data_IF_123183743088
#
_entry.id   IF_123183743088
#
_cell.length_a   1.000
_cell.length_b   1.000
_cell.length_c   1.000
_cell.angle_alpha   90.00
_cell.angle_beta   90.00
_cell.angle_gamma   90.00
#
_symmetry.space_group_name_H-M   'P 1'
#
loop_
_entity.id
_entity.type
_entity.pdbx_description
1 polymer ?
#
# COMPACT_ATOMS: atom_id res chain seq x y z
N UNK A 1 -25.84 -14.78 2.20
CA UNK A 1 -25.83 -13.45 2.20
C UNK A 1 -26.07 -12.94 3.86
N UNK A 2 -25.69 -11.72 4.52
CA UNK A 2 -25.79 -11.10 5.45
C UNK A 2 -27.03 -10.28 5.74
N UNK A 3 -27.82 -9.78 6.54
CA UNK A 3 -28.78 -8.49 6.54
C UNK A 3 -27.80 -7.67 7.18
N UNK A 4 -28.00 -6.39 6.70
CA UNK A 4 -27.12 -4.88 7.49
C UNK A 4 -27.40 -5.28 8.67
N UNK A 5 -28.24 -5.39 9.44
CA UNK A 5 -28.37 -5.62 10.96
C UNK A 5 -27.15 -6.16 11.50
N UNK A 6 -27.77 -7.80 10.99
CA UNK A 6 -26.19 -8.74 10.85
C UNK A 6 -24.80 -8.58 10.82
N UNK A 7 -24.16 -7.49 9.58
CA UNK A 7 -23.25 -6.69 9.36
C UNK A 7 -22.87 -5.73 10.68
N UNK A 8 -23.70 -5.11 10.73
CA UNK A 8 -23.76 -4.04 11.49
C UNK A 8 -22.92 -4.75 13.10
N UNK A 9 -24.05 -5.89 13.50
CA UNK A 9 -23.91 -6.04 14.58
C UNK A 9 -22.17 -7.38 14.99
N UNK A 10 -22.03 -7.63 13.46
CA UNK A 10 -20.13 -8.41 13.85
C UNK A 10 -19.57 -7.53 13.95
N UNK A 11 -19.66 -5.85 12.96
CA UNK A 11 -19.00 -4.82 13.30
C UNK A 11 -18.64 -4.10 13.84
N UNK A 12 -19.53 -3.75 15.06
CA UNK A 12 -19.25 -3.20 15.90
C UNK A 12 -17.99 -3.60 17.27
N UNK A 13 -18.26 -4.92 17.49
CA UNK A 13 -16.66 -5.60 17.86
C UNK A 13 -15.70 -5.16 17.34
N UNK A 14 -15.01 -5.47 16.20
CA UNK A 14 -14.28 -5.02 15.28
C UNK A 14 -14.05 -3.84 15.22
N UNK A 15 -15.20 -2.95 15.18
CA UNK A 15 -14.75 -1.26 15.45
C UNK A 15 -14.02 -1.30 16.36
N UNK A 16 -14.08 -1.72 17.73
CA UNK A 16 -13.27 -1.34 18.93
C UNK A 16 -12.16 -1.68 19.46
N UNK A 17 -12.08 -3.34 18.70
CA UNK A 17 -10.77 -3.99 18.38
C UNK A 17 -9.85 -4.02 17.51
N UNK A 18 -9.73 -3.28 16.77
CA UNK A 18 -9.01 -2.48 15.58
C UNK A 18 -8.85 -0.87 15.54
N UNK A 19 -9.57 -0.23 16.45
CA UNK A 19 -9.15 0.93 16.34
C UNK A 19 -9.86 1.87 15.21
N UNK A 20 -10.97 1.24 14.58
CA UNK A 20 -11.58 1.51 13.42
C UNK A 20 -11.95 2.92 13.95
N UNK A 21 -11.49 4.01 12.72
CA UNK A 21 -11.94 5.31 12.87
C UNK A 21 -13.02 5.62 12.38
N UNK A 22 -14.26 6.45 12.02
CA UNK A 22 -15.28 6.71 11.45
C UNK A 22 -15.19 7.94 10.50
N UNK A 23 -15.31 8.11 9.57
CA UNK A 23 -14.90 9.31 9.09
C UNK A 23 -16.09 9.47 7.82
N UNK A 24 -17.14 10.72 8.43
CA UNK A 24 -17.83 11.43 7.54
C UNK A 24 -17.15 12.45 6.73
N UNK A 25 -17.46 12.57 5.40
CA UNK A 25 -17.44 13.35 4.01
C UNK A 25 -17.93 14.84 4.61
N UNK A 26 -17.48 15.84 4.45
CA UNK A 26 -18.83 17.23 4.80
C UNK A 26 -19.70 17.11 4.42
N UNK A 27 -19.39 16.38 2.83
CA UNK A 27 -20.95 16.24 2.18
C UNK A 27 -22.06 15.51 2.70
N UNK A 28 -22.05 14.82 3.19
CA UNK A 28 -22.83 13.98 3.53
C UNK A 28 -22.77 12.39 2.88
N UNK A 29 -22.11 12.35 2.38
CA UNK A 29 -21.51 11.22 1.62
C UNK A 29 -21.59 9.61 2.48
N UNK A 30 -20.95 8.46 1.72
CA UNK A 30 -20.77 7.66 2.63
C UNK A 30 -19.85 7.56 3.78
N UNK A 31 -20.20 7.27 4.99
CA UNK A 31 -19.09 6.48 5.91
C UNK A 31 -18.07 5.70 5.89
N UNK A 32 -17.22 5.82 5.66
CA UNK A 32 -16.21 5.17 5.65
C UNK A 32 -15.20 4.56 7.18
N UNK A 33 -14.76 3.31 7.20
CA UNK A 33 -14.06 3.04 8.50
C UNK A 33 -12.48 2.32 7.75
N UNK A 34 -11.81 3.16 8.73
CA UNK A 34 -10.45 3.82 8.34
C UNK A 34 -9.16 2.57 9.89
N UNK A 35 -8.54 2.45 9.51
CA UNK A 35 -7.41 1.60 10.73
C UNK A 35 -6.58 2.72 10.49
N UNK A 36 -6.27 3.82 9.80
CA UNK A 36 -5.35 4.55 9.80
C UNK A 36 -5.69 5.68 10.79
N UNK A 37 -4.38 6.20 11.77
CA UNK A 37 -4.55 6.95 12.98
C UNK A 37 -4.45 8.75 12.72
N UNK A 38 -4.20 8.85 11.41
CA UNK A 38 -3.91 9.87 11.19
C UNK A 38 -4.93 9.97 10.08
N UNK A 39 -6.07 11.81 10.64
CA UNK A 39 -6.65 11.84 9.54
C UNK A 39 -6.31 12.90 8.35
N UNK A 40 -4.86 13.11 8.35
CA UNK A 40 -4.50 13.77 7.31
C UNK A 40 -4.39 12.91 5.91
N UNK A 41 -3.58 11.52 6.56
CA UNK A 41 -3.41 10.31 5.71
C UNK A 41 -5.08 9.90 5.17
N UNK A 42 -5.89 9.87 5.96
CA UNK A 42 -7.44 9.38 5.26
C UNK A 42 -7.91 10.24 4.06
N UNK A 43 -7.74 11.85 4.54
CA UNK A 43 -8.76 12.80 3.97
C UNK A 43 -7.80 12.88 2.24
N UNK A 44 -6.46 12.48 2.50
CA UNK A 44 -5.40 12.45 1.47
C UNK A 44 -6.28 11.34 0.17
N UNK A 45 -6.14 10.16 1.06
CA UNK A 45 -6.14 8.91 0.31
C UNK A 45 -7.70 8.99 -0.34
N UNK A 46 -8.77 9.36 0.37
CA UNK A 46 -10.04 9.64 -0.26
C UNK A 46 -9.93 10.85 -1.14
N UNK A 47 -9.06 12.17 -0.91
CA UNK A 47 -8.65 12.49 -2.39
C UNK A 47 -8.32 12.18 -3.51
N UNK A 48 -7.53 11.45 -3.41
CA UNK A 48 -6.57 10.27 -4.53
C UNK A 48 -7.69 9.73 -5.10
N UNK A 49 -8.94 8.62 -4.39
CA UNK A 49 -9.86 7.96 -4.63
C UNK A 49 -10.64 8.45 -5.86
N UNK A 50 -10.90 9.82 -5.37
CA UNK A 50 -11.85 10.51 -6.17
C UNK A 50 -11.60 10.94 -7.37
N UNK A 51 -10.20 11.48 -7.97
CA UNK A 51 -8.84 12.12 -9.16
C UNK A 51 -8.95 9.96 -9.80
N UNK A 52 -8.53 9.54 -8.72
CA UNK A 52 -8.29 8.07 -10.00
C UNK A 52 -9.76 7.36 -10.28
N UNK A 53 -10.47 7.72 -9.80
CA UNK A 53 -12.11 7.19 -10.11
C UNK A 53 -12.18 5.93 -10.22
N UNK A 54 -11.23 4.58 -9.61
CA UNK A 54 -11.04 3.58 -9.47
C UNK A 54 -12.33 2.48 -9.14
N UNK A 55 -13.25 2.12 -9.66
CA UNK A 55 -14.50 0.98 -8.93
C UNK A 55 -13.74 -0.21 -8.03
N UNK A 56 -14.47 -0.41 -7.16
CA UNK A 56 -14.23 -0.88 -5.57
C UNK A 56 -13.64 -2.36 -6.48
N UNK A 57 -12.50 -2.65 -5.40
CA UNK A 57 -11.76 -4.12 -5.54
C UNK A 57 -12.83 -4.98 -5.22
N UNK A 58 -13.02 -5.53 -5.91
CA UNK A 58 -14.31 -6.56 -5.56
C UNK A 58 -13.74 -8.40 -5.89
N UNK A 59 -13.24 -9.19 -4.72
CA UNK A 59 -12.94 -10.21 -5.31
C UNK A 59 -14.55 -11.37 -5.50
N UNK A 60 -14.16 -11.83 -6.65
CA UNK A 60 -15.24 -12.60 -7.44
C UNK A 60 -14.96 -14.49 -7.26
N UNK A 61 -13.72 -14.86 -6.99
CA UNK A 61 -13.47 -16.41 -6.48
C UNK A 61 -13.14 -16.23 -5.01
N UNK A 62 -13.01 -17.62 -4.53
CA UNK A 62 -12.89 -17.41 -3.28
C UNK A 62 -11.43 -17.84 -3.14
N UNK A 63 -10.38 -17.99 -4.62
CA UNK A 63 -8.97 -17.61 -4.47
C UNK A 63 -8.52 -16.32 -4.66
N UNK A 64 -9.41 -15.81 -5.32
CA UNK A 64 -9.25 -14.48 -5.54
C UNK A 64 -9.01 -13.50 -3.89
N UNK A 65 -10.16 -13.57 -3.25
CA UNK A 65 -10.36 -13.39 -2.00
C UNK A 65 -9.31 -13.89 -0.88
N UNK A 66 -8.51 -15.48 -0.86
CA UNK A 66 -7.53 -15.97 -0.25
C UNK A 66 -6.45 -15.23 -0.67
N UNK A 67 -5.98 -15.06 -1.99
CA UNK A 67 -4.91 -14.12 -2.60
C UNK A 67 -4.79 -12.88 -1.69
N UNK A 68 -5.99 -12.18 -1.37
CA UNK A 68 -5.99 -10.82 -0.93
C UNK A 68 -5.75 -10.78 0.77
N UNK A 69 -5.49 -12.04 1.36
CA UNK A 69 -5.37 -12.59 2.60
C UNK A 69 -3.96 -12.57 2.92
N UNK A 70 -3.34 -12.75 1.89
CA UNK A 70 -2.07 -13.09 1.82
C UNK A 70 -1.11 -11.60 2.81
N UNK A 71 -0.58 -12.09 3.55
CA UNK A 71 0.01 -10.66 4.38
C UNK A 71 1.67 -10.30 3.55
N UNK A 72 2.00 -11.25 3.05
CA UNK A 72 2.84 -11.93 2.40
C UNK A 72 2.68 -11.91 0.48
N UNK A 73 2.23 -10.35 -0.06
CA UNK A 73 2.37 -10.08 -1.10
C UNK A 73 3.45 -9.54 -1.68
N UNK A 74 4.13 -10.80 -1.94
CA UNK A 74 5.94 -10.09 -2.70
C UNK A 74 5.76 -9.33 -3.81
N UNK A 75 6.00 -8.12 -4.28
CA UNK A 75 6.41 -7.90 -5.55
C UNK A 75 6.92 -8.57 -6.35
N UNK A 76 6.56 -8.46 -7.91
CA UNK A 76 7.08 -9.33 -9.25
C UNK A 76 8.53 -8.81 -8.88
N UNK A 77 8.82 -7.92 -9.26
CA UNK A 77 10.22 -6.93 -9.44
C UNK A 77 11.27 -7.17 -8.30
N UNK A 78 10.70 -7.75 -6.73
CA UNK A 78 11.19 -7.40 -5.73
C UNK A 78 12.61 -8.61 -5.23
N UNK A 79 12.52 -9.50 -5.84
CA UNK A 79 13.62 -10.70 -5.77
C UNK A 79 14.88 -10.33 -6.88
N UNK A 80 14.53 -9.20 -7.75
CA UNK A 80 15.69 -8.27 -8.54
C UNK A 80 16.55 -7.27 -7.84
N UNK A 81 15.23 -6.51 -6.98
CA UNK A 81 15.89 -5.70 -6.35
C UNK A 81 16.71 -6.05 -4.92
N UNK A 82 16.28 -7.21 -4.19
CA UNK A 82 17.08 -8.09 -2.93
C UNK A 82 18.34 -8.52 -3.67
N UNK A 83 18.25 -9.02 -4.79
CA UNK A 83 19.55 -10.22 -5.05
C UNK A 83 20.65 -8.56 -5.53
N UNK A 84 20.09 -7.50 -6.16
CA UNK A 84 20.91 -6.44 -6.34
C UNK A 84 21.58 -5.87 -4.89
N UNK A 85 20.40 -5.66 -3.78
CA UNK A 85 20.98 -5.06 -2.43
C UNK A 85 21.80 -5.93 -1.70
N UNK A 86 21.44 -7.36 -1.78
CA UNK A 86 21.67 -8.42 -0.63
C UNK A 86 23.45 -8.82 -1.68
N UNK A 87 23.14 -9.34 -2.84
CA UNK A 87 24.25 -9.85 -3.43
C UNK A 87 25.71 -8.86 -4.06
N UNK A 88 24.92 -7.67 -4.99
CA UNK A 88 25.92 -7.00 -5.60
C UNK A 88 26.80 -5.89 -4.85
N UNK A 89 25.51 -5.61 -3.56
CA UNK A 89 26.01 -4.43 -2.72
C UNK A 89 25.96 -4.66 -1.24
N UNK A 90 26.50 -5.98 -0.76
CA UNK A 90 26.72 -6.78 0.01
C UNK A 90 25.88 -5.75 1.25
N UNK A 91 24.50 -5.62 0.97
CA UNK A 91 24.00 -4.69 2.30
C UNK A 91 22.91 -5.64 2.80
N UNK A 92 23.09 -5.53 4.54
CA UNK A 92 22.79 -6.60 5.51
C UNK A 92 21.24 -7.14 5.32
N UNK A 93 20.60 -8.14 5.72
CA UNK A 93 19.24 -8.80 5.44
C UNK A 93 18.37 -7.67 6.49
N UNK A 94 18.53 -7.31 7.17
CA UNK A 94 17.87 -6.38 8.01
C UNK A 94 17.32 -5.02 7.85
N UNK A 95 18.37 -4.52 7.11
CA UNK A 95 18.17 -3.21 6.56
C UNK A 95 17.23 -3.31 5.21
N UNK A 96 17.47 -4.47 4.54
CA UNK A 96 16.60 -4.79 3.21
C UNK A 96 15.23 -4.83 3.98
N UNK A 97 14.89 -5.41 5.02
CA UNK A 97 13.45 -5.70 5.20
C UNK A 97 12.58 -4.28 5.90
N UNK A 98 14.19 -3.65 6.01
CA UNK A 98 13.32 -1.85 6.57
C UNK A 98 13.13 -1.59 5.36
N UNK A 99 14.11 -1.52 3.97
CA UNK A 99 13.57 -0.72 2.72
C UNK A 99 12.11 -1.28 2.20
N UNK A 100 12.13 -2.80 2.58
CA UNK A 100 11.02 -3.18 1.74
C UNK A 100 9.60 -2.88 2.56
N UNK A 101 9.64 -2.61 3.72
CA UNK A 101 8.91 -2.06 4.83
C UNK A 101 8.45 -0.79 4.72
N UNK A 102 9.40 -0.13 3.98
CA UNK A 102 9.65 1.43 3.73
C UNK A 102 8.38 1.40 2.22
N UNK A 103 8.74 1.15 1.55
CA UNK A 103 8.36 0.82 -0.04
C UNK A 103 6.98 0.51 0.21
N UNK A 104 6.53 -0.85 0.74
CA UNK A 104 5.21 -1.53 1.11
C UNK A 104 4.37 -0.37 1.94
N UNK A 105 5.00 0.51 2.88
CA UNK A 105 3.85 1.04 3.83
C UNK A 105 3.70 2.43 3.02
N UNK A 106 4.87 2.86 2.10
CA UNK A 106 4.96 4.22 1.07
C UNK A 106 3.64 3.99 -0.43
N UNK A 107 3.76 2.48 -0.58
CA UNK A 107 2.58 2.41 -1.38
C UNK A 107 1.37 2.50 -1.11
N UNK A 108 1.25 1.52 0.31
CA UNK A 108 -0.27 1.09 0.96
C UNK A 108 -0.91 2.53 1.05
N UNK A 109 -0.49 3.91 1.33
CA UNK A 109 -0.74 5.04 1.65
C UNK A 109 -0.51 5.61 0.73
N UNK A 110 -0.34 5.44 -0.27
CA UNK A 110 -0.46 6.04 -1.87
C UNK A 110 0.55 7.35 -1.81
N UNK A 111 1.67 7.29 -1.59
CA UNK A 111 2.69 8.36 -1.43
C UNK A 111 3.48 8.01 -2.79
N UNK A 112 4.16 9.20 -3.02
CA UNK A 112 5.17 9.42 -4.11
C UNK A 112 6.29 8.80 -3.33
N UNK A 113 6.89 8.33 -4.53
CA UNK A 113 8.85 7.78 -4.32
C UNK A 113 9.31 8.96 -3.37
N UNK A 114 8.93 10.14 -3.61
CA UNK A 114 9.66 11.62 -3.57
C UNK A 114 9.55 11.52 -2.06
N UNK A 115 7.96 11.27 -1.20
CA UNK A 115 7.91 11.10 -0.22
C UNK A 115 8.41 10.44 0.90
N UNK A 116 8.97 9.48 0.07
CA UNK A 116 9.49 8.21 1.00
C UNK A 116 11.38 8.18 0.99
N UNK A 117 12.00 9.26 -0.02
CA UNK A 117 12.83 9.23 -0.71
C UNK A 117 14.13 9.45 0.61
N UNK A 118 13.80 10.14 1.79
CA UNK A 118 14.41 10.61 2.86
C UNK A 118 15.09 9.56 3.65
N UNK A 119 13.86 8.74 3.46
CA UNK A 119 14.28 7.15 4.80
C UNK A 119 14.92 6.32 3.62
N UNK A 120 14.42 6.22 2.43
CA UNK A 120 15.16 5.25 1.63
C UNK A 120 16.41 6.09 1.92
N UNK A 121 17.27 6.99 1.77
CA UNK A 121 18.55 7.81 1.53
C UNK A 121 19.03 7.20 2.96
N UNK A 122 18.65 7.37 4.01
CA UNK A 122 18.87 7.16 5.72
C UNK A 122 19.26 5.64 5.66
N UNK A 123 18.52 4.64 5.62
CA UNK A 123 18.76 3.41 5.27
C UNK A 123 19.96 2.83 4.29
N UNK A 124 19.84 3.31 3.01
CA UNK A 124 21.06 3.11 2.31
C UNK A 124 22.40 3.83 2.47
N UNK A 125 22.49 4.94 3.61
CA UNK A 125 23.55 5.47 4.06
C UNK A 125 24.22 5.05 5.21
N UNK A 126 23.58 4.17 5.77
CA UNK A 126 24.02 3.06 7.27
C UNK A 126 24.93 2.02 6.27
N UNK A 127 24.47 2.00 4.97
CA UNK A 127 24.93 0.98 4.52
C UNK A 127 26.59 1.25 3.77
N UNK A 128 26.42 2.68 3.66
CA UNK A 128 27.18 3.40 2.62
C UNK A 128 27.03 2.75 0.89
N UNK A 129 25.87 3.20 1.34
CA UNK A 129 25.20 3.15 -0.47
C UNK A 129 24.53 4.72 -0.89
N UNK A 130 24.41 4.83 -1.99
CA UNK A 130 23.56 5.89 -2.46
C UNK A 130 22.90 5.82 -3.02
N UNK A 131 21.56 6.56 -3.17
CA UNK A 131 20.39 6.20 -3.98
C UNK A 131 21.21 6.47 -5.33
N UNK A 132 21.12 5.81 -5.66
CA UNK A 132 21.77 5.80 -7.62
C UNK A 132 20.29 5.84 -8.17
N UNK A 133 20.61 6.52 -9.92
CA UNK A 133 19.47 6.45 -10.65
C UNK A 133 18.59 4.70 -10.49
N UNK A 134 19.20 3.86 -10.84
CA UNK A 134 19.38 2.53 -11.50
C UNK A 134 18.22 2.15 -10.08
N UNK A 135 19.19 2.15 -8.60
CA UNK A 135 17.95 1.81 -7.34
C UNK A 135 17.15 2.59 -7.35
N UNK A 136 16.55 3.38 -7.42
CA UNK A 136 15.58 4.52 -7.52
C UNK A 136 14.64 4.12 -8.25
N UNK A 137 15.03 3.97 -9.54
CA UNK A 137 14.25 3.22 -10.52
C UNK A 137 13.60 1.73 -10.22
N UNK A 138 14.29 0.48 -9.66
CA UNK A 138 14.40 -0.90 -9.09
C UNK A 138 13.13 -0.32 -7.63
N UNK A 139 13.14 0.86 -7.09
CA UNK A 139 12.47 0.90 -5.81
C UNK A 139 11.16 1.05 -6.05
N UNK A 140 11.09 2.08 -7.32
CA UNK A 140 10.24 2.91 -8.00
C UNK A 140 8.72 1.51 -8.66
N UNK A 141 9.39 1.10 -9.11
CA UNK A 141 8.76 -0.45 -9.39
C UNK A 141 8.26 -1.50 -8.70
N UNK A 142 9.11 -1.66 -7.94
CA UNK A 142 8.84 -2.31 -6.51
C UNK A 142 7.19 -1.71 -5.67
N UNK A 143 7.20 -0.72 -5.41
CA UNK A 143 6.60 0.26 -4.92
C UNK A 143 5.41 0.08 -5.79
N UNK A 144 5.41 0.67 -6.91
CA UNK A 144 4.24 0.36 -8.05
C UNK A 144 3.46 -0.99 -7.92
N UNK A 145 4.33 -1.95 -7.58
CA UNK A 145 3.47 -3.24 -7.72
C UNK A 145 2.84 -3.58 -6.62
N UNK A 146 2.91 -2.89 -5.61
CA UNK A 146 2.34 -3.13 -4.16
C UNK A 146 0.76 -2.64 -4.20
N UNK A 147 -0.04 -3.27 -3.39
CA UNK A 147 -1.42 -2.70 -3.09
C UNK A 147 -1.35 -1.40 -2.58
N UNK A 148 -2.17 -0.48 -2.81
CA UNK A 148 -2.31 0.80 -2.50
C UNK A 148 -4.40 1.12 -2.29
N UNK A 149 -4.65 1.81 -0.85
CA UNK A 149 -5.52 2.19 -0.46
C UNK A 149 -6.49 3.45 -1.07
N UNK A 150 -5.28 4.20 -1.85
CA UNK A 150 -5.47 5.28 -2.76
C UNK A 150 -6.75 4.78 -4.31
N UNK A 151 -5.58 3.64 -4.52
CA UNK A 151 -6.60 3.03 -5.45
C UNK A 151 -7.15 1.40 -5.27
N UNK A 152 -8.22 1.64 -3.66
CA UNK A 152 -8.63 1.03 -3.58
C UNK A 152 -8.44 -0.80 -3.81
N UNK A 153 -6.71 -1.02 -3.48
CA UNK A 153 -6.54 -2.11 -3.03
C UNK A 153 -5.71 -3.26 -4.56
N UNK A 154 -5.88 -2.26 -5.79
CA UNK A 154 -5.11 -1.79 -6.46
C UNK A 154 -3.58 -1.63 -7.05
N UNK A 155 -3.00 -2.35 -7.38
CA UNK A 155 -0.97 -1.64 -7.39
C UNK A 155 -1.47 -0.52 -8.72
N UNK A 156 -0.56 0.19 -8.58
CA UNK A 156 -0.70 1.03 -9.83
C UNK A 156 -0.29 0.52 -10.86
N UNK A 157 0.19 -0.71 -11.11
CA UNK A 157 0.23 -1.31 -12.45
C UNK A 157 -0.77 -1.75 -13.06
N UNK A 158 -1.13 -2.87 -11.83
CA UNK A 158 -2.94 -2.99 -12.43
C UNK A 158 -3.86 -1.75 -12.85
N UNK A 159 -3.55 -0.54 -12.30
CA UNK A 159 -4.63 0.66 -12.49
C UNK A 159 -4.51 0.98 -13.91
N UNK A 160 -3.06 1.18 -13.96
CA UNK A 160 -2.80 1.33 -15.43
C UNK A 160 -3.44 0.60 -16.74
N UNK A 161 -2.48 -0.75 -16.42
CA UNK A 161 -3.43 -1.80 -17.62
C UNK A 161 -5.07 -1.59 -18.02
N UNK A 162 -5.68 -1.38 -17.01
CA UNK A 162 -6.99 -1.23 -16.73
C UNK A 162 -7.24 -0.10 -17.57
N UNK A 163 -6.95 1.20 -17.19
CA UNK A 163 -7.00 2.49 -17.63
C UNK A 163 -6.45 2.82 -19.15
N UNK A 164 -5.71 1.98 -20.03
CA UNK A 164 -4.83 2.02 -20.92
C UNK A 164 -5.80 1.16 -22.17
N UNK A 165 -6.80 0.84 -21.24
CA UNK A 165 -7.90 -0.07 -22.58
C UNK A 165 -9.43 0.84 -22.88
#
# INVERSE_FOLDING_TARGET
DCSRQEFEEMFLPMKFGYKLMELQPEDGGVEYLSCLEDPDDVQRILSQREVFRVPDYCPKTREELEECRREDIMPPSMPELLDYLIVEKQMEVPDCYRLENLLKAGAALGFSFEKIENGVKEVLGENNMRLTKRVREMMTRVMAEYPSASLKGYSMQQYRERTQK
#
